data_IF_055912932890
#
_entry.id   IF_055912932890
#
_cell.length_a   1.000
_cell.length_b   1.000
_cell.length_c   1.000
_cell.angle_alpha   90.00
_cell.angle_beta   90.00
_cell.angle_gamma   90.00
#
_symmetry.space_group_name_H-M   'P 1'
#
loop_
_entity.id
_entity.type
_entity.pdbx_description
1 polymer ?
#
# COMPACT_ATOMS: atom_id res chain seq x y z
N UNK A 1 -4.80 4.67 -9.48
CA UNK A 1 -3.62 4.83 -9.66
C UNK A 1 -2.88 3.62 -10.27
N UNK A 2 -1.60 3.56 -10.55
CA UNK A 2 -0.72 1.92 -10.15
C UNK A 2 0.30 2.57 -9.26
N UNK A 3 0.35 1.77 -7.98
CA UNK A 3 1.35 1.65 -6.89
C UNK A 3 2.21 0.61 -7.35
N UNK A 4 3.31 0.64 -7.86
CA UNK A 4 4.36 -0.31 -8.15
C UNK A 4 5.69 -0.34 -7.40
N UNK A 5 6.17 -1.05 -6.35
CA UNK A 5 7.53 -1.00 -5.97
C UNK A 5 8.11 -1.41 -6.32
N UNK A 6 9.03 -0.76 -7.14
CA UNK A 6 10.96 -1.08 -7.62
C UNK A 6 11.79 -2.09 -6.59
N UNK A 7 12.21 -3.06 -7.50
CA UNK A 7 12.65 -4.34 -6.53
C UNK A 7 14.29 -3.53 -5.77
N UNK A 8 14.61 -2.73 -5.83
CA UNK A 8 15.68 -1.98 -5.24
C UNK A 8 15.27 -1.71 -3.89
N UNK A 9 14.24 -1.63 -3.77
CA UNK A 9 12.91 -1.20 -2.20
C UNK A 9 12.82 -2.22 -1.45
N UNK A 10 12.89 -4.05 -2.04
CA UNK A 10 12.09 -4.76 -1.49
C UNK A 10 12.84 -5.87 -1.85
N UNK A 11 14.33 -5.86 -1.54
CA UNK A 11 15.16 -7.12 -1.91
C UNK A 11 14.76 -8.54 -2.08
N UNK A 12 14.50 -8.72 -0.52
CA UNK A 12 14.16 -9.67 0.28
C UNK A 12 13.05 -10.30 -0.11
N UNK A 13 12.04 -9.70 -0.33
CA UNK A 13 10.31 -9.97 -0.43
C UNK A 13 9.72 -9.32 -1.49
N UNK A 14 9.57 -9.60 -2.24
CA UNK A 14 8.69 -8.87 -3.32
C UNK A 14 7.55 -7.92 -2.86
N UNK A 15 7.09 -6.89 -3.30
CA UNK A 15 5.91 -6.22 -3.46
C UNK A 15 4.92 -6.66 -4.04
N UNK A 16 3.95 -6.77 -4.32
CA UNK A 16 2.85 -7.11 -5.49
C UNK A 16 2.69 -5.25 -6.14
N UNK A 17 2.43 -5.37 -7.06
CA UNK A 17 1.68 -3.86 -7.41
C UNK A 17 -0.29 -3.85 -6.95
N UNK A 18 -0.23 -2.69 -6.71
CA UNK A 18 -1.76 -2.08 -6.30
C UNK A 18 -2.20 -1.43 -7.16
N UNK A 19 -3.39 -1.10 -7.39
CA UNK A 19 -4.44 -0.20 -8.23
C UNK A 19 -5.21 0.49 -7.00
N UNK A 20 -5.64 1.47 -7.29
CA UNK A 20 -6.76 2.63 -6.31
C UNK A 20 -5.63 4.04 -6.19
N UNK A 21 -6.40 4.20 -4.96
CA UNK A 21 -5.70 5.76 -4.45
C UNK A 21 -5.37 5.96 -2.98
N UNK A 22 -4.35 7.09 -2.74
CA UNK A 22 -4.33 7.48 -1.82
C UNK A 22 -4.71 8.87 -1.35
N UNK A 23 -5.93 8.88 -0.47
CA UNK A 23 -6.14 10.67 -0.37
C UNK A 23 -4.79 11.65 0.53
N UNK A 24 -5.22 12.74 0.78
CA UNK A 24 -4.17 13.92 1.17
C UNK A 24 -3.38 13.60 2.48
N UNK A 25 -4.39 13.03 3.39
CA UNK A 25 -4.55 12.88 4.93
C UNK A 25 -3.93 11.50 5.60
N UNK A 26 -3.62 10.51 4.83
CA UNK A 26 -3.31 9.14 4.51
C UNK A 26 -4.35 8.22 4.67
N UNK A 27 -5.71 8.48 4.40
CA UNK A 27 -6.76 7.21 3.75
C UNK A 27 -6.25 7.08 2.55
N UNK A 28 -6.86 5.21 2.42
CA UNK A 28 -6.36 4.63 1.17
C UNK A 28 -7.52 3.90 0.89
N UNK A 29 -7.23 3.64 -0.18
CA UNK A 29 -8.06 2.04 -0.86
C UNK A 29 -7.44 2.02 -2.30
N UNK A 30 -7.35 0.48 -2.38
CA UNK A 30 -6.11 -0.45 -2.87
C UNK A 30 -6.89 -1.38 -3.07
N UNK A 31 -6.50 -2.15 -4.92
CA UNK A 31 -6.62 -3.78 -4.94
C UNK A 31 -5.21 -4.12 -5.27
N UNK A 32 -5.20 -5.69 -4.84
CA UNK A 32 -3.98 -6.27 -4.91
C UNK A 32 -4.82 -7.53 -6.10
N UNK A 33 -4.45 -7.77 -6.98
CA UNK A 33 -4.73 -8.30 -8.06
C UNK A 33 -3.88 -9.80 -8.03
N UNK A 34 -2.70 -9.95 -7.74
CA UNK A 34 -2.08 -10.81 -7.85
C UNK A 34 -2.38 -12.06 -6.81
N UNK A 35 -3.14 -11.18 -5.64
CA UNK A 35 -3.91 -11.72 -4.21
C UNK A 35 -4.59 -11.93 -4.01
N UNK A 36 -5.60 -11.24 -5.28
CA UNK A 36 -7.39 -10.81 -4.58
C UNK A 36 -7.52 -10.56 -3.68
N UNK A 37 -6.83 -9.44 -3.14
CA UNK A 37 -7.25 -8.71 -1.92
C UNK A 37 -7.96 -7.33 -2.23
N UNK A 38 -8.53 -6.55 -1.68
CA UNK A 38 -8.69 -5.68 -1.31
C UNK A 38 -8.31 -4.45 0.01
N UNK A 39 -7.66 -3.65 -0.03
CA UNK A 39 -7.35 -2.60 1.36
C UNK A 39 -7.48 -1.53 1.30
N UNK A 40 -8.39 -1.26 2.28
CA UNK A 40 -9.14 0.14 2.71
C UNK A 40 -9.05 0.56 3.99
N UNK A 41 -8.55 1.82 4.25
CA UNK A 41 -8.11 1.75 5.59
C UNK A 41 -8.08 3.62 5.90
N UNK A 42 -7.69 4.00 7.09
CA UNK A 42 -6.73 5.34 7.19
C UNK A 42 -5.68 5.41 8.09
N UNK A 43 -4.42 6.31 8.41
CA UNK A 43 -3.76 6.71 8.95
C UNK A 43 -4.18 8.04 9.88
N UNK A 44 -4.11 8.26 11.66
CA UNK A 44 -4.22 8.74 12.25
C UNK A 44 -3.12 9.73 12.02
N UNK A 45 -2.21 10.19 10.24
CA UNK A 45 -1.25 10.72 11.03
C UNK A 45 -0.86 11.86 9.67
N UNK A 46 -1.91 12.73 9.84
CA UNK A 46 -1.65 13.87 8.50
C UNK A 46 -0.96 14.73 8.31
N UNK A 47 0.55 14.65 9.19
CA UNK A 47 1.48 14.99 8.96
C UNK A 47 2.35 14.12 7.96
N UNK A 48 2.37 12.90 7.98
CA UNK A 48 2.78 11.51 7.96
C UNK A 48 1.89 10.68 6.52
N UNK A 49 0.92 11.30 5.14
CA UNK A 49 0.11 10.41 5.10
C UNK A 49 1.22 9.34 3.91
N UNK A 50 2.29 9.44 4.43
CA UNK A 50 3.17 8.29 3.64
C UNK A 50 2.48 7.07 4.16
N UNK A 51 2.80 7.06 5.75
CA UNK A 51 2.35 6.06 6.45
C UNK A 51 1.60 4.90 6.31
N UNK A 52 0.44 5.34 5.25
CA UNK A 52 -0.19 4.47 4.48
C UNK A 52 0.22 3.51 3.94
N UNK A 53 1.22 4.19 2.69
CA UNK A 53 1.70 3.10 1.92
C UNK A 53 2.38 2.04 2.34
N UNK A 54 3.40 2.66 3.49
CA UNK A 54 4.39 1.67 4.50
C UNK A 54 3.19 0.79 5.62
N UNK A 55 2.03 0.57 5.96
CA UNK A 55 1.09 0.21 6.14
C UNK A 55 0.14 -0.76 5.14
N UNK A 56 0.14 -0.69 3.87
CA UNK A 56 -0.27 -1.29 2.91
C UNK A 56 0.87 -2.50 2.53
N UNK A 57 2.20 -1.85 2.57
CA UNK A 57 3.38 -2.98 2.39
C UNK A 57 3.07 -4.17 3.41
N UNK A 58 3.00 -3.42 4.84
CA UNK A 58 3.02 -4.46 5.94
C UNK A 58 1.80 -5.49 5.80
N UNK A 59 0.77 -5.10 5.82
CA UNK A 59 -0.79 -5.71 5.51
C UNK A 59 -0.60 -7.20 4.43
N UNK A 60 -0.09 -6.49 3.31
CA UNK A 60 -0.08 -7.53 1.84
C UNK A 60 1.18 -8.64 2.06
N UNK A 61 1.86 -8.43 3.28
CA UNK A 61 2.62 -9.69 3.76
C UNK A 61 1.94 -10.35 4.73
N UNK A 62 1.10 -9.90 5.55
CA UNK A 62 -0.06 -10.67 6.64
C UNK A 62 -1.07 -11.81 5.71
N UNK A 63 -1.06 -11.94 4.60
CA UNK A 63 -2.02 -12.62 3.72
C UNK A 63 -1.49 -13.04 2.67
#
# INVERSE_FOLDING_TARGET
>A
MRFNLPRIFSPLKRVPEFWGHSGLSGAFSYYCPSKDLYFTGTVNQAAYPNLSYKLLVKLVNCF
#
